data_IF_019219206968
#
_entry.id   IF_019219206968
#
_cell.length_a   1.000
_cell.length_b   1.000
_cell.length_c   1.000
_cell.angle_alpha   90.00
_cell.angle_beta   90.00
_cell.angle_gamma   90.00
#
_symmetry.space_group_name_H-M   'P 1'
#
loop_
_entity.id
_entity.type
_entity.pdbx_description
1 polymer ?
#
# COMPACT_ATOMS: atom_id res chain seq x y z
N UNK A 1 -4.61 29.43 10.48
CA UNK A 1 -6.14 28.63 10.45
C UNK A 1 -6.12 27.99 9.09
N UNK A 2 -6.28 28.56 7.68
CA UNK A 2 -6.55 28.11 6.82
C UNK A 2 -5.82 27.13 6.36
N UNK A 3 -4.55 26.72 6.83
CA UNK A 3 -3.96 25.88 5.81
C UNK A 3 -4.19 24.34 6.93
N UNK A 4 -4.68 24.50 7.82
CA UNK A 4 -4.70 23.42 8.72
C UNK A 4 -6.43 22.76 8.23
N UNK A 5 -7.13 23.40 7.41
CA UNK A 5 -8.60 23.13 7.21
C UNK A 5 -8.01 22.38 5.92
N UNK A 6 -7.20 23.14 4.50
CA UNK A 6 -6.72 23.00 3.55
C UNK A 6 -6.20 21.52 3.73
N UNK A 7 -5.37 21.07 4.71
CA UNK A 7 -4.41 19.91 5.01
C UNK A 7 -5.21 19.18 5.30
N UNK A 8 -6.73 18.94 6.45
CA UNK A 8 -7.45 18.23 6.83
C UNK A 8 -8.49 17.75 4.98
N UNK A 9 -8.80 18.85 4.26
CA UNK A 9 -9.79 18.48 3.32
C UNK A 9 -9.21 17.35 2.58
N UNK A 10 -7.69 18.12 2.25
CA UNK A 10 -6.74 16.69 1.37
C UNK A 10 -6.40 15.73 2.18
N UNK A 11 -6.25 15.29 3.65
CA UNK A 11 -6.52 13.80 3.78
C UNK A 11 -7.73 12.89 4.11
N UNK A 12 -8.66 13.98 3.92
CA UNK A 12 -10.06 13.64 4.21
C UNK A 12 -10.37 12.76 2.43
N UNK A 13 -9.69 13.41 2.06
CA UNK A 13 -10.40 13.32 0.29
C UNK A 13 -9.23 11.89 0.15
N UNK A 14 -7.98 11.55 0.67
CA UNK A 14 -7.12 10.70 0.08
C UNK A 14 -8.00 9.41 0.99
N UNK A 15 -8.32 9.12 2.11
CA UNK A 15 -8.46 8.27 2.87
C UNK A 15 -9.68 7.88 2.11
N UNK A 16 -10.83 8.67 1.33
CA UNK A 16 -12.23 8.04 0.88
C UNK A 16 -11.62 7.24 -0.57
N UNK A 17 -10.65 7.74 -1.36
CA UNK A 17 -9.70 7.44 -2.39
C UNK A 17 -9.53 5.93 -1.85
N UNK A 18 -8.84 6.18 -1.13
CA UNK A 18 -8.28 5.05 -0.31
C UNK A 18 -9.21 3.77 -0.05
N UNK A 19 -10.36 4.02 0.87
CA UNK A 19 -11.22 3.00 0.99
C UNK A 19 -11.90 2.45 -0.02
N UNK A 20 -12.15 3.54 -1.43
CA UNK A 20 -12.71 3.09 -3.03
C UNK A 20 -11.98 1.99 -3.32
N UNK A 21 -10.44 2.28 -2.98
CA UNK A 21 -10.11 1.44 -4.38
C UNK A 21 -9.70 -0.03 -3.63
N UNK A 22 -9.71 -0.34 -1.70
CA UNK A 22 -9.75 -1.26 -1.22
C UNK A 22 -10.71 -2.14 -1.83
N UNK A 23 -12.19 -1.33 -1.62
CA UNK A 23 -13.11 -2.42 -1.64
C UNK A 23 -13.14 -2.51 -3.35
N UNK A 24 -12.48 -1.74 -4.10
CA UNK A 24 -12.61 -2.29 -5.20
C UNK A 24 -11.15 -3.32 -5.70
N UNK A 25 -10.25 -3.54 -5.00
CA UNK A 25 -9.61 -4.86 -4.97
C UNK A 25 -10.02 -6.21 -4.64
N UNK A 26 -11.64 -6.26 -4.48
CA UNK A 26 -11.98 -7.39 -3.56
C UNK A 26 -12.59 -7.99 -4.85
N UNK A 27 -12.70 -7.81 -5.99
CA UNK A 27 -12.84 -8.08 -7.32
C UNK A 27 -12.14 -7.85 -8.56
N UNK A 28 -11.44 -9.01 -9.28
CA UNK A 28 -10.84 -8.42 -10.17
C UNK A 28 -11.39 -7.39 -11.87
N UNK A 29 -10.85 -6.63 -11.77
CA UNK A 29 -11.46 -5.30 -12.70
C UNK A 29 -12.16 -5.93 -14.10
N UNK A 30 -12.36 -6.75 -14.64
CA UNK A 30 -13.15 -7.80 -15.53
C UNK A 30 -14.26 -7.98 -14.87
N UNK A 31 -14.59 -7.81 -13.81
CA UNK A 31 -16.22 -8.93 -12.61
C UNK A 31 -16.26 -7.59 -11.95
N UNK A 32 -15.78 -6.49 -12.40
CA UNK A 32 -16.75 -4.98 -11.78
C UNK A 32 -17.63 -4.52 -12.68
N UNK A 33 -18.90 -4.78 -12.44
CA UNK A 33 -20.05 -4.19 -13.32
C UNK A 33 -20.35 -2.66 -12.66
N UNK A 34 -21.05 -2.23 -13.25
CA UNK A 34 -21.41 -0.64 -12.91
C UNK A 34 -22.15 -0.63 -11.53
N UNK A 35 -23.22 -1.77 -11.25
CA UNK A 35 -24.35 -2.06 -9.95
C UNK A 35 -22.97 -2.02 -8.92
N UNK A 36 -22.12 -2.94 -9.18
CA UNK A 36 -20.68 -3.31 -7.94
C UNK A 36 -19.62 -1.88 -7.68
N UNK A 37 -20.01 -0.93 -8.66
CA UNK A 37 -19.19 -0.23 -7.91
C UNK A 37 -19.99 0.94 -7.92
N UNK A 38 -21.42 1.10 -7.85
CA UNK A 38 -22.31 2.23 -7.60
C UNK A 38 -22.69 1.28 -5.71
N UNK A 39 -22.38 0.13 -5.20
CA UNK A 39 -22.62 -0.18 -4.26
C UNK A 39 -21.03 0.01 -3.16
N UNK A 40 -19.94 0.22 -3.90
CA UNK A 40 -18.86 0.30 -3.34
C UNK A 40 -19.52 2.03 -2.95
N UNK A 41 -19.69 2.60 -4.00
CA UNK A 41 -19.34 4.34 -3.84
C UNK A 41 -20.22 4.33 -3.22
N UNK A 42 -21.21 3.53 -2.31
CA UNK A 42 -22.54 3.78 -1.81
C UNK A 42 -21.97 3.56 -0.22
N UNK A 43 -21.42 2.81 -0.19
CA UNK A 43 -21.11 1.76 1.00
C UNK A 43 -19.59 2.97 1.39
N UNK A 44 -18.84 3.48 0.68
CA UNK A 44 -17.77 4.77 1.35
C UNK A 44 -18.74 5.77 1.44
N UNK A 45 -19.38 6.40 0.47
CA UNK A 45 -19.98 7.90 0.78
C UNK A 45 -21.00 7.58 1.91
N UNK A 46 -21.64 6.49 1.53
CA UNK A 46 -23.03 6.53 2.76
C UNK A 46 -24.23 6.70 1.15
N UNK A 47 -25.46 5.90 1.94
CA UNK A 47 -26.48 6.59 1.14
C UNK A 47 -27.01 7.39 0.64
N UNK A 48 -27.49 8.22 -0.34
CA UNK A 48 -27.76 8.97 -1.01
C UNK A 48 -28.72 10.25 -0.05
N UNK A 49 -28.38 11.21 1.05
CA UNK A 49 -29.72 11.51 1.77
C UNK A 49 -29.61 12.89 0.97
N UNK A 50 -31.08 13.31 0.45
CA UNK A 50 -31.57 14.51 0.40
C UNK A 50 -30.90 15.51 1.68
N UNK A 51 -29.80 16.18 0.70
CA UNK A 51 -29.23 17.05 1.29
C UNK A 51 -28.56 18.41 0.43
N UNK A 52 -28.54 19.56 0.64
CA UNK A 52 -27.66 20.29 0.36
C UNK A 52 -26.56 20.05 -0.38
N UNK A 53 -26.67 19.78 -1.90
CA UNK A 53 -24.87 19.78 -2.36
C UNK A 53 -24.21 21.32 -1.92
N UNK A 54 -23.07 20.77 -0.86
CA UNK A 54 -22.22 21.61 -0.35
C UNK A 54 -20.75 21.36 -1.54
N UNK A 55 -21.05 22.75 -2.59
CA UNK A 55 -20.23 22.85 -3.25
C UNK A 55 -18.84 22.98 -2.88
N UNK A 56 -17.72 22.47 -3.25
CA UNK A 56 -16.33 22.48 -2.53
C UNK A 56 -15.81 23.55 -3.06
N UNK A 57 -16.62 25.36 -3.00
CA UNK A 57 -16.06 26.54 -2.87
C UNK A 57 -15.28 26.73 -1.90
N UNK A 58 -14.42 27.51 -1.90
CA UNK A 58 -13.53 28.14 -0.13
C UNK A 58 -14.62 29.16 0.03
N UNK A 59 -15.79 29.63 -0.56
CA UNK A 59 -17.01 30.78 -0.08
C UNK A 59 -17.38 30.19 1.00
N UNK A 60 -17.64 31.09 1.99
CA UNK A 60 -18.06 30.91 3.39
C UNK A 60 -19.95 30.44 3.35
N UNK A 61 -20.24 29.31 3.52
CA UNK A 61 -21.74 28.41 3.45
C UNK A 61 -22.10 28.99 4.56
N UNK A 62 -23.54 29.49 4.51
CA UNK A 62 -24.76 30.15 5.57
C UNK A 62 -24.61 29.57 6.52
N UNK A 63 -24.52 28.26 6.36
CA UNK A 63 -24.54 27.27 7.72
C UNK A 63 -22.78 27.54 8.93
N UNK A 64 -21.90 28.06 8.31
CA UNK A 64 -20.95 28.43 9.02
C UNK A 64 -20.87 29.81 10.04
N UNK A 65 -21.65 30.57 8.87
CA UNK A 65 -22.18 31.99 9.86
C UNK A 65 -23.82 31.76 10.78
N UNK A 66 -24.63 31.23 10.50
CA UNK A 66 -25.70 30.58 11.26
C UNK A 66 -25.96 29.52 12.33
N UNK A 67 -25.74 28.76 11.91
CA UNK A 67 -25.09 27.48 12.67
C UNK A 67 -24.22 27.02 14.34
N UNK A 68 -25.59 27.16 15.48
CA UNK A 68 -24.90 26.88 16.54
C UNK A 68 -23.67 25.55 16.30
N UNK A 69 -22.90 25.73 16.82
CA UNK A 69 -21.15 25.06 16.58
C UNK A 69 -21.09 24.03 17.58
N UNK A 70 -21.79 23.96 18.41
CA UNK A 70 -21.40 23.10 19.72
C UNK A 70 -21.14 21.76 19.59
N UNK A 71 -22.68 21.37 18.33
CA UNK A 71 -22.78 19.91 18.14
C UNK A 71 -21.68 19.40 17.11
N UNK A 72 -21.30 20.50 16.60
CA UNK A 72 -20.71 20.47 15.26
C UNK A 72 -18.98 19.84 15.54
N UNK A 73 -18.71 20.58 16.19
CA UNK A 73 -17.36 20.64 16.84
C UNK A 73 -17.19 19.25 17.76
N UNK A 74 -17.90 18.74 18.51
CA UNK A 74 -18.17 17.34 19.14
C UNK A 74 -18.20 16.48 18.10
N UNK A 75 -19.11 16.24 16.94
CA UNK A 75 -18.74 15.08 16.19
C UNK A 75 -17.83 15.46 15.07
N UNK A 76 -17.32 16.35 15.24
CA UNK A 76 -15.61 16.77 14.24
C UNK A 76 -14.38 16.10 15.01
N UNK A 77 -14.51 16.58 16.15
CA UNK A 77 -13.59 15.28 16.88
C UNK A 77 -13.25 14.00 17.16
N UNK A 78 -14.35 13.13 17.41
CA UNK A 78 -14.73 11.80 17.29
C UNK A 78 -14.79 11.34 15.90
N UNK A 79 -15.15 11.88 14.98
CA UNK A 79 -14.58 11.80 13.65
C UNK A 79 -13.41 11.79 13.27
N UNK A 80 -12.70 12.98 13.96
CA UNK A 80 -11.01 12.70 13.39
C UNK A 80 -10.41 12.01 14.57
N UNK A 81 -10.62 11.18 15.57
CA UNK A 81 -10.07 10.27 16.27
C UNK A 81 -10.46 8.84 15.67
N UNK A 82 -11.53 8.64 15.16
CA UNK A 82 -11.73 7.45 14.34
C UNK A 82 -10.97 7.36 12.92
N UNK A 83 -10.87 8.44 12.64
CA UNK A 83 -10.10 8.76 11.06
C UNK A 83 -8.30 8.17 11.71
N UNK A 84 -7.94 8.79 12.58
CA UNK A 84 -6.81 7.94 12.85
C UNK A 84 -6.53 6.74 13.19
N UNK A 85 -7.39 6.52 14.09
CA UNK A 85 -7.49 4.95 14.32
C UNK A 85 -7.33 3.94 13.23
N UNK A 86 -8.63 4.59 11.98
CA UNK A 86 -8.08 3.60 11.08
C UNK A 86 -7.40 3.74 10.10
N UNK A 87 -6.47 4.80 9.99
CA UNK A 87 -5.00 5.26 9.40
C UNK A 87 -3.89 4.21 10.19
N UNK A 88 -4.07 4.45 11.76
CA UNK A 88 -2.75 3.53 11.91
C UNK A 88 -3.09 1.78 11.88
N UNK A 89 -4.54 1.54 11.98
CA UNK A 89 -4.66 0.04 11.89
C UNK A 89 -4.70 -0.31 10.29
N UNK A 90 -4.53 0.47 9.22
CA UNK A 90 -3.95 0.49 8.02
C UNK A 90 -3.06 0.24 7.64
N UNK A 91 -1.79 1.16 8.26
CA UNK A 91 -0.29 1.00 8.56
C UNK A 91 0.12 0.11 9.20
N UNK A 92 -0.33 -0.64 9.83
CA UNK A 92 -0.08 -1.89 10.42
C UNK A 92 -0.44 -2.90 9.66
N UNK A 93 -1.48 -3.22 9.06
CA UNK A 93 -1.98 -4.26 8.01
C UNK A 93 -1.15 -4.22 6.82
N UNK A 94 -0.47 -3.11 6.40
CA UNK A 94 0.36 -2.97 5.30
C UNK A 94 1.96 -3.30 5.77
N UNK A 95 2.10 -2.97 6.86
CA UNK A 95 3.65 -3.27 7.29
C UNK A 95 3.98 -4.90 7.65
N UNK A 96 2.68 -5.62 7.92
CA UNK A 96 2.74 -7.05 8.17
C UNK A 96 2.37 -7.73 6.95
N UNK A 97 1.72 -6.97 6.00
CA UNK A 97 1.78 -7.95 4.77
C UNK A 97 3.35 -8.23 3.96
N UNK A 98 4.06 -6.72 4.15
CA UNK A 98 5.18 -6.67 3.60
C UNK A 98 6.38 -7.72 4.50
N UNK A 99 6.20 -7.78 5.83
CA UNK A 99 7.01 -8.19 6.47
C UNK A 99 6.60 -9.97 6.51
N UNK A 100 5.19 -10.73 6.26
CA UNK A 100 5.37 -11.64 5.49
C UNK A 100 5.54 -11.87 4.08
N UNK A 101 5.80 -11.30 2.89
CA UNK A 101 5.98 -11.34 2.21
C UNK A 101 7.68 -11.69 1.80
N UNK A 102 8.58 -10.49 2.60
CA UNK A 102 10.11 -10.92 2.99
C UNK A 102 10.33 -11.97 3.54
N UNK A 103 9.71 -12.19 4.97
CA UNK A 103 10.28 -13.72 5.45
C UNK A 103 9.52 -14.92 4.17
N UNK A 104 8.77 -14.72 3.57
CA UNK A 104 8.30 -15.95 2.40
C UNK A 104 9.52 -15.90 1.37
N UNK A 105 9.93 -14.71 0.73
CA UNK A 105 10.79 -14.80 0.00
C UNK A 105 12.41 -15.64 0.48
N UNK A 106 12.71 -14.64 2.06
CA UNK A 106 13.52 -15.10 2.37
C UNK A 106 14.00 -16.82 2.76
N UNK A 107 12.69 -17.36 3.20
CA UNK A 107 12.69 -18.58 2.88
C UNK A 107 13.26 -19.95 1.82
N UNK A 108 12.31 -19.47 0.57
CA UNK A 108 12.61 -19.56 -0.78
C UNK A 108 13.96 -20.09 -1.00
N UNK A 109 14.64 -18.28 -0.90
CA UNK A 109 15.92 -18.02 -0.86
C UNK A 109 16.95 -19.13 -0.14
N UNK A 110 16.54 -19.41 1.20
CA UNK A 110 17.17 -20.26 1.82
C UNK A 110 17.12 -21.64 1.80
N UNK A 111 15.75 -21.90 0.98
CA UNK A 111 15.65 -23.33 0.54
C UNK A 111 16.48 -23.87 -0.82
N UNK A 112 16.42 -22.98 -1.83
CA UNK A 112 17.20 -22.85 -2.83
C UNK A 112 18.62 -23.20 -2.53
N UNK A 113 19.12 -22.22 -1.47
CA UNK A 113 20.70 -22.42 -1.56
C UNK A 113 20.94 -23.62 -0.81
N UNK A 114 19.99 -24.47 0.32
CA UNK A 114 20.28 -25.47 0.68
C UNK A 114 20.76 -26.35 -0.18
N UNK A 115 19.72 -26.41 -1.25
CA UNK A 115 19.47 -27.69 -2.49
C UNK A 115 21.07 -26.99 -3.19
N UNK A 116 21.51 -25.61 -3.73
CA UNK A 116 22.33 -25.72 -4.21
C UNK A 116 23.79 -26.28 -3.96
N UNK A 117 23.70 -25.87 -2.32
CA UNK A 117 25.13 -26.64 -1.30
C UNK A 117 24.86 -27.86 -1.19
N UNK A 118 24.10 -28.87 -1.29
CA UNK A 118 23.85 -30.88 -1.78
C UNK A 118 24.35 -30.29 -2.71
N UNK A 119 24.00 -30.30 -3.96
CA UNK A 119 24.46 -30.74 -4.90
C UNK A 119 25.60 -30.73 -5.20
N UNK A 120 26.14 -29.26 -4.59
CA UNK A 120 27.54 -28.52 -4.80
C UNK A 120 28.12 -29.73 -4.07
N UNK A 121 27.94 -30.23 -2.89
CA UNK A 121 28.82 -31.00 -2.17
C UNK A 121 29.02 -32.31 -2.88
N UNK A 122 27.53 -32.94 -3.35
CA UNK A 122 27.61 -34.35 -4.13
C UNK A 122 28.66 -34.39 -5.18
N UNK A 123 28.58 -33.60 -5.60
CA UNK A 123 29.34 -33.35 -7.04
C UNK A 123 31.14 -33.35 -6.43
N UNK A 124 31.14 -32.44 -5.61
CA UNK A 124 33.02 -32.57 -4.96
C UNK A 124 33.41 -33.87 -4.74
N UNK A 125 32.38 -34.31 -4.12
CA UNK A 125 32.49 -35.93 -3.55
C UNK A 125 32.78 -37.19 -4.45
N UNK A 126 31.64 -36.74 -5.39
CA UNK A 126 32.27 -38.14 -6.99
C UNK A 126 33.03 -37.27 -7.87
N UNK A 127 33.82 -35.99 -8.12
CA UNK A 127 34.88 -35.60 -8.17
C UNK A 127 36.44 -36.16 -7.80
N UNK A 128 36.60 -36.05 -6.03
CA UNK A 128 37.34 -36.55 -5.17
C UNK A 128 37.46 -37.83 -5.83
N UNK A 129 35.87 -38.74 -5.86
CA UNK A 129 36.87 -40.04 -6.06
C UNK A 129 37.15 -40.69 -7.49
N UNK A 130 36.52 -39.87 -8.89
CA UNK A 130 36.67 -40.12 -10.38
C UNK A 130 38.18 -39.36 -10.38
N UNK A 131 38.76 -38.32 -9.46
CA UNK A 131 40.02 -37.65 -10.33
C UNK A 131 39.75 -36.62 -10.88
N UNK A 132 38.51 -36.12 -11.46
CA UNK A 132 38.52 -35.13 -12.20
C UNK A 132 38.42 -33.56 -11.29
N UNK A 133 39.20 -32.91 -12.44
CA UNK A 133 39.65 -31.63 -11.93
C UNK A 133 38.27 -31.29 -12.56
N UNK A 134 36.97 -29.83 -11.98
CA UNK A 134 36.93 -28.94 -12.70
C UNK A 134 36.98 -27.40 -12.46
N UNK A 135 37.70 -26.77 -13.38
CA UNK A 135 37.67 -25.61 -12.95
C UNK A 135 36.68 -24.38 -12.95
N UNK A 136 35.77 -24.24 -11.80
CA UNK A 136 34.98 -23.16 -11.73
C UNK A 136 35.15 -21.93 -12.52
N UNK A 137 34.36 -22.21 -13.76
CA UNK A 137 34.53 -20.93 -14.44
C UNK A 137 33.52 -20.19 -14.20
N UNK A 138 33.62 -18.77 -13.46
CA UNK A 138 32.74 -17.78 -13.22
C UNK A 138 33.40 -16.64 -12.98
N UNK A 139 34.16 -16.60 -13.84
CA UNK A 139 34.87 -14.84 -14.28
C UNK A 139 33.61 -13.96 -14.53
N UNK A 140 32.67 -13.69 -13.98
CA UNK A 140 31.85 -12.02 -14.18
C UNK A 140 33.06 -11.40 -13.92
N UNK A 141 33.24 -10.93 -15.69
CA UNK A 141 34.48 -9.81 -15.43
C UNK A 141 33.41 -8.58 -15.58
N UNK A 142 32.86 -7.54 -14.34
CA UNK A 142 32.64 -6.52 -14.46
C UNK A 142 33.70 -5.42 -15.44
N UNK A 143 33.81 -5.29 -16.57
CA UNK A 143 34.38 -3.90 -16.96
C UNK A 143 33.39 -3.00 -16.89
N UNK A 144 33.17 -2.28 -15.71
CA UNK A 144 32.55 -0.51 -15.79
C UNK A 144 33.15 0.38 -16.76
N UNK A 145 33.40 0.65 -18.09
CA UNK A 145 33.92 1.82 -18.18
C UNK A 145 33.54 2.76 -17.61
N UNK A 146 34.96 3.31 -17.27
CA UNK A 146 34.89 5.49 -17.04
C UNK A 146 34.89 5.58 -17.88
N UNK A 147 33.84 6.71 -18.39
CA UNK A 147 33.70 7.66 -19.11
C UNK A 147 34.27 8.90 -18.53
N UNK A 148 35.15 8.79 -19.14
CA UNK A 148 36.88 10.01 -18.94
C UNK A 148 35.78 11.31 -19.70
N UNK A 149 35.68 11.82 -18.89
CA UNK A 149 34.91 13.36 -19.63
C UNK A 149 36.33 14.74 -19.75
N UNK A 150 36.58 14.47 -21.05
CA UNK A 150 37.46 15.43 -21.29
C UNK A 150 36.73 17.32 -21.48
#
# INVERSE_FOLDING_TARGET
MMMVNQLKFMMMRLLLLFQFNEYLEERPEDEQDDTFREEVFTKVMGEDAHGRVRMYGTSVTPSQVFGNSKAYETNEKRTIEEMERKYEEMEKNYQTKLDDLKLSHESQLGDMKLKYDDVSNRLNLLMAHVGIQVNPSGSTSEQVGEISRS
#
